data_IF_638157755910
#
_entry.id   IF_638157755910
#
_cell.length_a   1.000
_cell.length_b   1.000
_cell.length_c   1.000
_cell.angle_alpha   90.00
_cell.angle_beta   90.00
_cell.angle_gamma   90.00
#
_symmetry.space_group_name_H-M   'P 1'
#
loop_
_entity.id
_entity.type
_entity.pdbx_description
1 polymer ?
#
# COMPACT_ATOMS: atom_id res chain seq x y z
N UNK A 1 -41.64 22.55 1.30
CA UNK A 1 -40.88 22.11 2.22
C UNK A 1 -40.43 20.38 2.44
N UNK A 2 -41.05 19.45 1.65
CA UNK A 2 -40.26 18.11 1.61
C UNK A 2 -39.15 18.49 0.66
N UNK A 3 -38.37 18.97 0.23
CA UNK A 3 -37.73 19.60 -0.88
C UNK A 3 -36.17 20.25 -0.08
N UNK A 4 -36.44 20.79 1.50
CA UNK A 4 -35.83 21.20 2.03
C UNK A 4 -35.51 20.42 3.04
N UNK A 5 -35.90 19.54 3.63
CA UNK A 5 -35.39 18.27 4.63
C UNK A 5 -34.89 17.47 3.29
N UNK A 6 -35.20 17.02 2.20
CA UNK A 6 -34.20 16.30 1.53
C UNK A 6 -32.64 16.69 1.02
N UNK A 7 -32.75 17.70 0.59
CA UNK A 7 -31.31 18.82 0.78
C UNK A 7 -30.16 18.81 1.78
N UNK A 8 -31.24 18.98 2.93
CA UNK A 8 -30.37 18.96 4.66
C UNK A 8 -30.43 17.30 4.74
N UNK A 9 -30.95 16.48 4.44
CA UNK A 9 -30.64 15.01 4.73
C UNK A 9 -29.03 14.78 3.71
N UNK A 10 -29.20 15.10 2.39
CA UNK A 10 -28.60 14.32 1.71
C UNK A 10 -26.93 15.51 2.32
N UNK A 11 -26.88 16.86 2.66
CA UNK A 11 -25.71 17.33 3.33
C UNK A 11 -25.28 17.11 4.72
N UNK A 12 -26.30 16.53 5.43
CA UNK A 12 -25.58 15.85 6.60
C UNK A 12 -25.68 14.27 6.13
N UNK A 13 -25.78 13.00 5.31
CA UNK A 13 -25.28 12.16 4.69
C UNK A 13 -23.76 12.42 3.88
N UNK A 14 -23.44 13.90 3.93
CA UNK A 14 -22.19 13.84 2.94
C UNK A 14 -21.02 14.17 4.36
N UNK A 15 -21.78 14.63 5.22
CA UNK A 15 -20.51 15.10 6.71
C UNK A 15 -20.18 13.17 7.15
N UNK A 16 -21.20 12.07 6.95
CA UNK A 16 -20.59 10.93 7.74
C UNK A 16 -19.21 10.12 7.13
N UNK A 17 -18.99 10.49 5.48
CA UNK A 17 -17.95 9.87 5.39
C UNK A 17 -17.13 10.90 4.89
N UNK A 18 -16.16 11.50 5.86
CA UNK A 18 -15.15 12.48 6.19
C UNK A 18 -13.51 11.25 5.66
N UNK A 19 -13.45 10.36 4.28
CA UNK A 19 -12.28 10.19 3.67
C UNK A 19 -11.41 11.53 3.73
N UNK A 20 -10.34 11.68 4.59
CA UNK A 20 -9.25 12.65 4.58
C UNK A 20 -7.91 11.70 3.39
N UNK A 21 -7.46 12.94 2.69
CA UNK A 21 -6.35 12.92 1.75
C UNK A 21 -5.75 12.27 2.16
N UNK A 22 -4.30 11.62 2.03
CA UNK A 22 -3.18 11.79 2.98
C UNK A 22 -2.15 11.38 1.90
N UNK A 23 -0.81 11.14 2.15
CA UNK A 23 0.65 11.62 1.44
C UNK A 23 1.01 10.09 1.96
N UNK A 24 1.88 9.32 1.48
CA UNK A 24 2.63 8.42 2.18
C UNK A 24 3.68 9.06 2.26
N UNK A 25 4.45 9.30 3.04
CA UNK A 25 5.86 10.09 3.73
C UNK A 25 6.78 9.21 4.25
N UNK A 26 6.84 7.88 4.59
CA UNK A 26 7.55 6.77 4.79
C UNK A 26 6.98 5.13 4.88
N UNK A 27 7.64 4.55 4.24
CA UNK A 27 7.49 3.03 4.68
C UNK A 27 8.84 2.65 5.18
N UNK A 28 8.87 2.10 6.62
CA UNK A 28 10.09 1.95 7.25
C UNK A 28 9.54 0.60 8.03
N UNK A 29 10.84 -0.41 8.00
CA UNK A 29 11.08 -2.07 8.67
C UNK A 29 12.06 -2.05 9.30
N UNK A 30 12.53 -2.63 10.01
CA UNK A 30 12.92 -2.97 11.05
C UNK A 30 13.58 -4.23 10.97
N UNK A 31 15.16 -4.62 10.50
CA UNK A 31 16.25 -5.50 10.51
C UNK A 31 16.46 -6.53 11.33
N UNK A 32 16.36 -7.78 11.36
CA UNK A 32 16.69 -8.91 12.49
C UNK A 32 17.77 -8.23 13.76
N UNK A 33 18.80 -7.08 13.08
CA UNK A 33 19.45 -6.71 14.39
C UNK A 33 18.94 -5.36 15.13
N UNK A 34 17.54 -4.98 14.78
CA UNK A 34 17.44 -3.91 14.94
C UNK A 34 16.97 -2.54 14.17
N UNK A 35 18.12 -2.63 13.03
CA UNK A 35 18.52 -1.31 12.58
C UNK A 35 16.96 -0.94 11.65
N UNK A 36 17.07 0.41 11.60
CA UNK A 36 15.57 0.95 10.82
C UNK A 36 16.14 0.93 9.50
N UNK A 37 15.32 0.82 8.39
CA UNK A 37 15.33 0.77 6.97
C UNK A 37 14.10 1.61 6.62
N UNK A 38 14.20 2.30 5.48
CA UNK A 38 12.95 2.73 4.59
C UNK A 38 13.56 2.25 3.06
N UNK A 39 12.16 1.49 3.20
CA UNK A 39 11.47 0.99 1.77
C UNK A 39 11.47 2.57 1.03
N UNK A 40 11.74 1.76 -0.55
CA UNK A 40 11.34 2.51 -2.00
C UNK A 40 10.06 2.63 -2.07
N UNK A 41 9.22 3.32 -2.31
CA UNK A 41 7.88 3.78 -2.34
C UNK A 41 7.61 4.34 -3.57
N UNK A 42 8.78 5.51 -3.98
CA UNK A 42 8.53 6.46 -5.15
C UNK A 42 9.88 7.32 -5.27
N UNK A 43 9.98 7.20 -6.66
CA UNK A 43 11.27 7.37 -7.52
C UNK A 43 11.48 7.06 -9.15
N UNK A 44 12.77 7.37 -9.64
CA UNK A 44 12.83 6.57 -11.06
C UNK A 44 12.16 4.96 -10.82
N UNK A 45 12.24 4.51 -11.98
CA UNK A 45 11.66 2.88 -12.17
C UNK A 45 13.15 1.98 -11.68
N UNK A 46 12.77 1.51 -10.65
CA UNK A 46 13.85 0.66 -9.55
C UNK A 46 13.62 -0.57 -10.48
N UNK A 47 15.27 -1.01 -10.64
CA UNK A 47 15.49 -2.23 -11.49
C UNK A 47 15.61 -3.11 -10.06
N UNK A 48 14.86 -3.68 -10.48
CA UNK A 48 14.78 -4.99 -9.25
C UNK A 48 15.24 -5.91 -9.74
N UNK A 49 15.36 -6.16 -11.22
CA UNK A 49 15.98 -6.97 -12.19
C UNK A 49 15.68 -6.39 -13.77
N UNK A 50 16.88 -6.47 -14.59
CA UNK A 50 16.93 -5.84 -15.65
C UNK A 50 15.65 -6.31 -16.88
N UNK A 51 15.19 -7.33 -16.21
CA UNK A 51 13.72 -8.05 -16.82
C UNK A 51 12.62 -7.59 -16.28
N UNK A 52 12.74 -6.97 -14.78
CA UNK A 52 11.27 -6.61 -14.40
C UNK A 52 11.06 -5.21 -13.53
N UNK A 53 10.95 -4.29 -14.73
CA UNK A 53 10.91 -2.98 -14.41
C UNK A 53 9.45 -2.76 -13.96
N UNK A 54 9.22 -2.06 -12.63
CA UNK A 54 8.37 -1.24 -12.21
C UNK A 54 7.83 0.08 -12.81
N UNK A 55 7.13 0.76 -13.03
CA UNK A 55 6.82 1.81 -12.89
C UNK A 55 6.91 2.76 -11.53
N UNK A 56 6.87 4.03 -11.35
CA UNK A 56 7.03 4.41 -10.24
C UNK A 56 5.05 4.60 -9.87
N UNK A 57 5.67 4.29 -8.07
CA UNK A 57 4.13 4.51 -7.62
C UNK A 57 3.66 5.44 -8.25
N UNK A 58 1.85 5.07 -8.60
CA UNK A 58 0.90 6.50 -8.71
C UNK A 58 -0.50 5.87 -8.17
N UNK A 59 -0.17 5.62 -6.87
CA UNK A 59 -1.08 5.22 -5.39
C UNK A 59 -1.42 6.44 -5.37
N UNK A 60 -2.71 7.01 -5.00
CA UNK A 60 -3.66 8.22 -4.23
C UNK A 60 -4.10 7.61 -3.15
N UNK A 61 -3.36 7.82 -2.01
CA UNK A 61 -3.71 7.27 -0.61
C UNK A 61 -5.27 8.10 0.13
N UNK A 62 -6.39 7.53 0.22
CA UNK A 62 -7.09 8.50 1.57
C UNK A 62 -7.47 7.07 2.35
N UNK A 63 -7.78 8.08 3.57
CA UNK A 63 -8.12 6.97 4.85
C UNK A 63 -9.82 7.76 5.96
N UNK A 64 -10.30 6.71 6.05
CA UNK A 64 -11.81 6.79 6.41
C UNK A 64 -12.06 6.88 7.69
N UNK A 65 -10.50 7.01 8.63
CA UNK A 65 -11.24 6.49 10.25
C UNK A 65 -10.65 5.16 10.38
N UNK A 66 -10.60 4.27 9.84
CA UNK A 66 -11.03 3.03 9.88
C UNK A 66 -10.06 2.36 8.79
N UNK A 67 -10.23 2.22 7.60
CA UNK A 67 -9.47 1.96 6.54
C UNK A 67 -8.47 2.76 5.80
N UNK A 68 -7.77 2.39 5.03
CA UNK A 68 -6.77 3.06 4.31
C UNK A 68 -6.88 2.58 3.15
N UNK A 69 -6.93 3.23 1.99
CA UNK A 69 -7.08 2.87 0.74
C UNK A 69 -6.01 3.83 -0.39
N UNK A 70 -5.85 3.09 -1.06
CA UNK A 70 -4.83 3.33 -2.10
C UNK A 70 -5.34 2.98 -3.32
N UNK A 71 -5.62 3.83 -4.73
CA UNK A 71 -6.63 3.90 -5.40
C UNK A 71 -5.39 3.61 -6.70
N UNK A 72 -4.34 2.64 -7.51
CA UNK A 72 -3.63 2.66 -8.67
C UNK A 72 -2.66 1.86 -8.18
N UNK A 73 -1.48 1.98 -8.85
CA UNK A 73 -0.29 1.32 -8.53
C UNK A 73 0.22 1.60 -7.69
N UNK A 74 0.73 0.78 -6.59
CA UNK A 74 1.59 0.93 -5.17
C UNK A 74 2.79 0.18 -5.30
N UNK A 75 4.11 0.37 -5.57
CA UNK A 75 5.43 -0.23 -5.72
C UNK A 75 5.98 0.14 -4.03
N UNK A 76 6.61 -0.75 -3.98
CA UNK A 76 7.49 -0.76 -2.52
C UNK A 76 8.70 -1.69 -2.62
N UNK A 77 9.51 -1.50 -2.65
CA UNK A 77 10.90 -1.67 -2.48
C UNK A 77 11.54 -2.00 -1.51
N UNK A 78 12.29 -3.17 -1.63
CA UNK A 78 13.34 -3.59 -0.08
C UNK A 78 14.92 -3.41 -0.71
N UNK A 79 15.74 -2.61 -0.21
CA UNK A 79 17.09 -2.97 -0.48
C UNK A 79 17.94 -2.71 0.67
N UNK A 80 19.50 -3.32 0.34
CA UNK A 80 20.35 -2.84 0.86
C UNK A 80 20.69 -1.81 0.98
N UNK A 81 20.26 -0.74 2.13
CA UNK A 81 21.08 0.87 2.83
C UNK A 81 20.12 1.38 1.69
N UNK A 82 20.45 2.64 1.88
CA UNK A 82 19.77 3.93 1.04
C UNK A 82 19.51 3.99 -0.45
N UNK A 83 20.62 3.29 -0.88
CA UNK A 83 20.73 3.57 -2.73
C UNK A 83 19.88 2.40 -3.60
N UNK A 84 19.65 2.26 -4.29
CA UNK A 84 19.21 2.22 -5.28
C UNK A 84 19.62 0.18 -5.45
N UNK A 85 20.29 -0.17 -4.94
CA UNK A 85 21.12 -1.60 -5.59
C UNK A 85 22.24 -2.00 -4.39
N UNK A 86 21.85 -3.27 -3.46
CA UNK A 86 21.42 -4.37 -4.21
C UNK A 86 19.78 -3.95 -3.57
N UNK A 87 18.70 -4.95 -4.55
CA UNK A 87 17.70 -4.58 -4.40
C UNK A 87 17.14 -6.26 -3.79
N UNK A 88 16.44 -6.67 -2.43
CA UNK A 88 16.14 -7.57 -2.21
C UNK A 88 14.54 -7.99 -2.55
N UNK A 89 13.57 -7.48 -2.20
CA UNK A 89 12.71 -7.66 -3.54
C UNK A 89 12.10 -6.56 -3.17
N UNK A 90 10.45 -6.51 -4.19
CA UNK A 90 9.63 -5.55 -4.19
C UNK A 90 8.02 -6.01 -4.39
N UNK A 91 7.06 -5.25 -3.70
CA UNK A 91 5.95 -5.37 -4.05
C UNK A 91 5.31 -4.72 -4.81
N UNK A 92 4.33 -5.62 -5.64
CA UNK A 92 3.57 -5.04 -7.00
C UNK A 92 2.54 -4.74 -6.34
N UNK A 93 1.86 -3.96 -6.09
CA UNK A 93 0.02 -3.62 -5.67
C UNK A 93 -0.99 -3.03 -6.31
N UNK A 94 -1.94 -3.48 -6.78
CA UNK A 94 -2.97 -2.70 -7.60
C UNK A 94 -4.19 -2.09 -6.16
N UNK A 95 -4.55 -1.35 -5.97
CA UNK A 95 -5.54 -0.32 -5.53
C UNK A 95 -5.72 -1.48 -3.82
N UNK A 96 -4.60 -1.02 -3.38
CA UNK A 96 -4.22 -1.51 -2.04
C UNK A 96 -5.45 -0.80 -1.26
N UNK A 97 -6.26 -1.63 0.09
CA UNK A 97 -6.76 -1.26 0.62
C UNK A 97 -6.83 -2.19 2.01
N UNK A 98 -6.31 -1.52 3.19
CA UNK A 98 -5.96 -1.70 4.47
C UNK A 98 -6.96 -1.43 5.78
N UNK A 99 -7.64 -2.55 5.86
CA UNK A 99 -8.73 -2.32 7.16
C UNK A 99 -7.92 -2.46 8.05
N UNK A 100 -7.83 -1.23 9.16
CA UNK A 100 -6.62 -0.98 10.31
C UNK A 100 -7.25 -1.62 11.32
N UNK A 101 -9.08 -1.46 11.67
CA UNK A 101 -9.57 -2.29 12.77
C UNK A 101 -9.47 -3.69 12.62
N UNK A 102 -9.59 -4.19 11.38
CA UNK A 102 -9.34 -5.96 11.63
C UNK A 102 -8.29 -6.12 10.97
N UNK A 103 -7.22 -5.29 10.65
CA UNK A 103 -6.02 -5.90 10.30
C UNK A 103 -6.06 -6.55 9.15
N UNK A 104 -6.78 -6.47 8.04
CA UNK A 104 -6.40 -7.08 6.98
C UNK A 104 -5.94 -6.23 5.92
N UNK A 105 -5.50 -6.32 5.05
CA UNK A 105 -5.20 -6.27 3.52
C UNK A 105 -6.27 -6.61 2.29
N UNK A 106 -6.53 -6.18 1.74
CA UNK A 106 -7.28 -6.14 0.22
C UNK A 106 -6.42 -5.34 -0.81
N UNK A 107 -6.03 -6.22 -2.29
CA UNK A 107 -6.28 -5.58 -3.05
C UNK A 107 -6.40 -6.12 -4.39
N UNK A 108 -6.64 -5.26 -5.48
CA UNK A 108 -7.06 -5.81 -6.61
C UNK A 108 -6.42 -6.91 -7.36
N UNK A 109 -4.94 -6.69 -7.48
CA UNK A 109 -3.94 -7.45 -7.45
C UNK A 109 -2.75 -7.74 -6.86
N UNK A 110 -1.59 -8.06 -6.45
CA UNK A 110 -0.95 -8.72 -5.59
C UNK A 110 0.52 -9.53 -6.54
N UNK A 111 1.60 -8.98 -6.62
CA UNK A 111 2.84 -9.55 -7.27
C UNK A 111 4.15 -9.43 -6.38
N UNK A 112 4.79 -9.83 -5.85
CA UNK A 112 5.92 -9.82 -5.48
C UNK A 112 6.94 -10.37 -6.54
N UNK A 113 8.14 -9.74 -6.93
CA UNK A 113 9.29 -9.20 -7.55
C UNK A 113 10.28 -9.49 -6.85
N UNK A 114 11.32 -10.79 -7.38
CA UNK A 114 12.19 -10.89 -6.41
C UNK A 114 13.73 -9.98 -7.15
N UNK A 115 14.00 -9.59 -5.87
CA UNK A 115 15.71 -8.60 -6.17
C UNK A 115 16.00 -9.54 -6.83
N UNK A 116 17.59 -8.61 -7.13
CA UNK A 116 19.00 -9.61 -7.72
C UNK A 116 19.75 -10.16 -6.27
N UNK A 117 19.55 -9.38 -4.97
CA UNK A 117 20.27 -9.92 -3.83
C UNK A 117 20.36 -11.53 -3.30
N UNK A 118 18.96 -11.58 -3.21
CA UNK A 118 18.20 -13.21 -2.82
C UNK A 118 18.77 -14.37 -3.80
N UNK A 119 18.87 -14.07 -4.96
CA UNK A 119 19.66 -15.68 -5.45
C UNK A 119 20.84 -15.58 -5.80
N UNK A 120 21.92 -14.46 -5.45
CA UNK A 120 23.22 -14.73 -5.07
C UNK A 120 23.59 -15.33 -3.66
N UNK A 121 22.94 -15.62 -2.63
CA UNK A 121 22.32 -16.26 -1.47
C UNK A 121 22.09 -17.58 -1.82
N UNK A 122 21.86 -17.83 -3.04
CA UNK A 122 20.84 -19.29 -2.96
C UNK A 122 19.43 -19.26 -2.54
N UNK A 123 18.50 -17.75 -2.39
CA UNK A 123 17.49 -17.84 -1.78
C UNK A 123 16.65 -17.40 -2.57
N UNK A 124 15.43 -17.78 -2.57
CA UNK A 124 13.93 -16.72 -3.68
C UNK A 124 13.40 -16.31 -2.73
N UNK A 125 12.92 -14.82 -2.27
CA UNK A 125 12.45 -14.18 -1.09
C UNK A 125 10.55 -13.81 -1.28
N UNK A 126 10.76 -13.90 -2.48
CA UNK A 126 9.28 -13.80 -2.71
C UNK A 126 8.84 -15.38 -2.78
N UNK A 127 9.01 -16.24 -3.29
CA UNK A 127 8.26 -17.91 -3.06
C UNK A 127 8.38 -18.23 -1.93
N UNK A 128 9.55 -17.87 -1.22
CA UNK A 128 10.28 -18.52 0.09
C UNK A 128 10.71 -20.13 -0.06
N UNK A 129 12.19 -19.94 -0.69
CA UNK A 129 12.82 -21.05 -0.79
C UNK A 129 13.68 -21.01 -1.57
N UNK A 130 14.84 -22.01 -0.72
CA UNK A 130 16.32 -22.26 -0.98
C UNK A 130 16.64 -22.98 -2.27
N UNK A 131 17.36 -22.27 -3.16
CA UNK A 131 17.92 -22.58 -4.97
C UNK A 131 18.74 -23.87 -4.47
N UNK A 132 18.38 -24.69 -3.34
CA UNK A 132 19.23 -26.31 -3.72
C UNK A 132 20.77 -25.85 -3.65
N UNK A 133 21.31 -27.24 -3.94
CA UNK A 133 22.77 -27.53 -3.85
C UNK A 133 23.60 -26.94 -5.53
N UNK A 134 22.65 -26.66 -6.54
CA UNK A 134 23.10 -25.80 -7.63
C UNK A 134 23.15 -24.43 -7.93
N UNK A 135 22.53 -24.09 -6.68
CA UNK A 135 21.82 -22.36 -7.18
C UNK A 135 21.21 -21.80 -8.30
N UNK A 136 20.22 -22.56 -8.81
CA UNK A 136 19.30 -22.81 -10.13
C UNK A 136 17.99 -22.31 -9.22
N UNK A 137 17.30 -21.07 -9.97
CA UNK A 137 15.96 -21.01 -9.52
C UNK A 137 15.26 -22.38 -10.72
N UNK A 138 14.76 -23.24 -10.13
CA UNK A 138 13.95 -24.85 -10.96
C UNK A 138 12.59 -24.39 -10.40
N UNK A 139 12.53 -23.18 -9.73
CA UNK A 139 10.78 -23.57 -9.22
C UNK A 139 10.21 -22.35 -9.85
N UNK A 140 8.70 -22.33 -9.85
CA UNK A 140 8.09 -21.41 -9.86
C UNK A 140 7.11 -20.96 -9.29
N UNK A 141 7.00 -19.75 -8.74
CA UNK A 141 5.57 -18.83 -7.78
C UNK A 141 4.93 -17.93 -9.01
N UNK A 142 3.44 -17.99 -9.21
CA UNK A 142 2.53 -17.18 -9.82
C UNK A 142 1.54 -16.31 -8.62
N UNK A 143 1.22 -15.49 -8.80
CA UNK A 143 0.88 -15.16 -8.43
C UNK A 143 -0.80 -14.54 -9.55
N UNK A 144 -1.66 -14.89 -9.32
CA UNK A 144 -2.88 -14.46 -9.90
C UNK A 144 -3.86 -13.47 -9.06
N UNK A 145 -4.27 -12.65 -9.17
CA UNK A 145 -4.56 -11.42 -8.41
C UNK A 145 -4.37 -11.63 -6.87
N UNK A 146 -5.18 -12.14 -6.12
CA UNK A 146 -4.37 -12.83 -4.75
C UNK A 146 -4.34 -13.95 -4.62
N UNK A 147 -4.81 -14.45 -5.54
CA UNK A 147 -4.03 -16.34 -5.05
C UNK A 147 -3.33 -16.27 -5.48
N UNK A 148 -2.10 -17.42 -4.98
CA UNK A 148 -0.80 -17.68 -5.29
C UNK A 148 -0.52 -18.89 -5.63
N UNK A 149 0.38 -19.53 -6.54
CA UNK A 149 0.48 -20.98 -6.60
C UNK A 149 2.03 -20.70 -6.71
N UNK A 150 2.36 -22.33 -5.97
CA UNK A 150 3.93 -22.58 -6.47
C UNK A 150 4.12 -23.92 -6.73
N UNK A 151 5.48 -23.77 -7.63
CA UNK A 151 5.56 -25.29 -7.80
C UNK A 151 6.85 -25.81 -7.38
N UNK A 152 7.82 -26.25 -6.23
CA UNK A 152 9.12 -26.66 -6.40
C UNK A 152 9.32 -27.61 -7.40
N UNK A 153 10.77 -27.06 -8.33
CA UNK A 153 11.26 -27.98 -8.82
C UNK A 153 12.81 -28.21 -8.62
N UNK A 154 13.64 -29.51 -9.46
CA UNK A 154 15.08 -29.66 -8.62
C UNK A 154 14.98 -30.11 -7.79
N UNK A 155 16.67 -29.73 -7.39
CA UNK A 155 16.77 -29.77 -5.73
C UNK A 155 16.73 -28.19 -4.95
N UNK A 156 15.35 -27.47 -5.67
CA UNK A 156 15.13 -26.15 -4.87
C UNK A 156 13.99 -27.33 -3.21
N UNK A 157 14.25 -26.10 -2.12
CA UNK A 157 13.86 -26.61 -1.00
C UNK A 157 12.49 -25.24 -0.52
N UNK A 158 11.80 -25.78 -0.07
CA UNK A 158 10.21 -25.15 0.14
C UNK A 158 10.34 -24.58 1.44
N UNK A 159 10.45 -23.32 1.92
CA UNK A 159 10.40 -22.95 3.02
C UNK A 159 9.36 -23.08 3.82
N UNK A 160 9.40 -22.59 5.08
CA UNK A 160 8.43 -22.69 6.05
C UNK A 160 7.37 -21.52 6.27
N UNK A 161 7.08 -20.48 5.45
CA UNK A 161 6.24 -19.57 5.55
C UNK A 161 5.42 -19.39 4.77
N UNK A 162 6.16 -20.01 3.19
CA UNK A 162 5.02 -19.96 2.02
C UNK A 162 5.15 -18.77 1.22
N UNK A 163 5.24 -18.90 0.07
CA UNK A 163 5.40 -17.79 -0.58
C UNK A 163 4.54 -16.07 0.28
N UNK A 164 5.13 -15.06 -0.64
CA UNK A 164 5.09 -13.30 -0.11
C UNK A 164 3.60 -13.59 -0.56
N UNK A 165 2.47 -13.10 -0.27
CA UNK A 165 1.20 -12.51 -0.28
C UNK A 165 0.69 -11.23 0.30
N UNK A 166 -0.23 -10.64 -0.10
CA UNK A 166 -0.97 -9.57 0.45
C UNK A 166 -1.14 -9.17 1.97
N UNK A 167 -1.01 -10.48 2.22
CA UNK A 167 -1.50 -10.77 3.90
C UNK A 167 -0.02 -10.51 4.52
N UNK A 168 1.27 -9.98 3.86
CA UNK A 168 2.37 -9.40 4.42
C UNK A 168 1.58 -7.75 4.76
N UNK A 169 0.63 -7.24 4.14
CA UNK A 169 0.49 -6.08 4.81
C UNK A 169 -0.92 -5.62 5.76
N UNK A 170 -0.93 -6.92 6.59
CA UNK A 170 -2.04 -6.39 6.91
C UNK A 170 -1.83 -6.38 8.66
N UNK A 171 -1.62 -4.68 8.45
CA UNK A 171 -1.27 -3.85 9.52
C UNK A 171 -2.59 -3.05 10.11
N UNK A 172 -2.47 -2.58 11.33
CA UNK A 172 -3.59 -1.77 11.92
C UNK A 172 -3.27 -0.37 11.96
N UNK A 173 -3.95 0.29 12.77
CA UNK A 173 -3.36 1.84 13.33
C UNK A 173 -3.12 1.43 14.41
N UNK A 174 -1.34 1.46 14.84
CA UNK A 174 -0.43 2.07 15.66
C UNK A 174 -0.48 3.31 16.20
N UNK A 175 -1.27 4.09 15.62
CA UNK A 175 -1.28 5.85 16.28
C UNK A 175 -1.56 6.54 15.31
N UNK A 176 -2.04 7.72 15.92
CA UNK A 176 -2.15 9.42 15.35
C UNK A 176 -1.04 9.98 15.87
N UNK A 177 -0.58 11.10 15.21
CA UNK A 177 0.36 12.00 15.97
C UNK A 177 0.08 13.88 15.51
N UNK A 178 -0.61 14.17 16.17
CA UNK A 178 -1.12 15.72 15.68
C UNK A 178 -1.91 16.50 17.14
N UNK A 179 -1.86 17.58 16.97
CA UNK A 179 -2.45 18.65 17.81
C UNK A 179 -3.96 18.07 18.53
N UNK A 180 -4.84 17.96 17.37
CA UNK A 180 -6.00 17.53 17.50
C UNK A 180 -7.01 16.45 17.06
N UNK A 181 -6.31 15.45 16.18
CA UNK A 181 -6.97 14.21 15.84
C UNK A 181 -6.39 14.15 14.39
N UNK A 182 -7.06 14.45 12.97
CA UNK A 182 -6.80 14.37 11.71
C UNK A 182 -7.12 16.12 10.84
N UNK A 183 -6.02 16.95 11.36
CA UNK A 183 -6.05 18.31 11.09
C UNK A 183 -4.77 17.64 9.58
N UNK A 184 -4.83 19.00 9.06
CA UNK A 184 -3.78 19.28 7.85
C UNK A 184 -2.17 18.77 8.19
N UNK A 185 -1.49 18.29 8.26
CA UNK A 185 0.29 18.35 8.63
C UNK A 185 0.35 16.58 9.73
N UNK A 186 -0.85 16.71 10.27
CA UNK A 186 -0.88 15.35 11.48
C UNK A 186 -0.68 14.25 10.50
N UNK A 187 0.36 13.36 11.36
CA UNK A 187 0.49 11.91 10.86
C UNK A 187 -0.68 10.53 11.57
N UNK A 188 -0.57 9.91 10.59
CA UNK A 188 -1.26 8.48 10.58
C UNK A 188 -0.32 7.61 10.62
N UNK A 189 -0.37 6.50 11.69
CA UNK A 189 0.46 5.48 11.72
C UNK A 189 -0.01 3.79 11.46
N UNK A 190 0.23 3.29 10.09
CA UNK A 190 -0.15 1.85 10.10
C UNK A 190 0.85 1.09 9.92
N UNK A 191 0.40 0.08 10.85
CA UNK A 191 2.42 -0.93 11.10
C UNK A 191 1.48 -2.35 11.29
N UNK A 192 2.74 -3.09 12.12
CA UNK A 192 2.46 -4.08 11.98
C UNK A 192 2.70 -4.51 13.36
N UNK A 193 2.18 -3.49 14.51
CA UNK A 193 1.75 -3.31 15.81
C UNK A 193 3.07 -3.62 16.29
N UNK A 194 4.11 -3.78 16.02
CA UNK A 194 6.08 -4.23 16.74
C UNK A 194 6.67 -2.43 16.28
N UNK A 195 7.13 -1.83 17.49
CA UNK A 195 7.80 -1.08 17.51
C UNK A 195 8.75 -0.75 16.43
N UNK A 196 8.89 0.27 15.37
CA UNK A 196 10.42 0.65 14.90
C UNK A 196 11.50 0.24 15.88
N UNK A 197 12.49 0.02 15.03
CA UNK A 197 14.14 -0.46 15.84
C UNK A 197 13.89 -2.10 16.97
N UNK A 198 12.61 -2.20 16.70
CA UNK A 198 12.61 -4.01 17.47
C UNK A 198 12.55 -4.88 15.96
N UNK A 199 12.81 -6.30 15.91
CA UNK A 199 12.96 -7.04 15.10
C UNK A 199 12.01 -7.37 14.35
N UNK A 200 11.87 -7.20 13.08
CA UNK A 200 10.36 -7.35 12.39
C UNK A 200 9.05 -6.22 12.39
N UNK A 201 9.75 -5.16 13.10
CA UNK A 201 9.03 -3.82 13.09
C UNK A 201 8.69 -3.31 11.78
N UNK A 202 7.54 -2.71 11.22
CA UNK A 202 7.20 -2.10 10.12
C UNK A 202 6.08 -0.88 10.09
N UNK A 203 6.72 -0.14 9.82
CA UNK A 203 5.41 1.08 9.87
C UNK A 203 5.16 1.51 8.17
N UNK A 204 4.62 2.23 8.22
CA UNK A 204 3.63 3.44 6.95
C UNK A 204 2.88 4.30 7.90
N UNK A 205 3.59 5.30 7.33
CA UNK A 205 3.69 7.10 8.06
C UNK A 205 2.83 7.57 6.93
N UNK A 206 2.16 8.29 7.13
CA UNK A 206 1.24 9.02 6.58
C UNK A 206 0.63 10.20 7.09
N UNK A 207 0.86 11.33 5.67
CA UNK A 207 0.34 13.08 6.59
C UNK A 207 -0.86 13.40 5.81
N UNK A 208 -1.75 13.46 6.83
CA UNK A 208 -2.75 14.21 5.99
C UNK A 208 -2.43 15.95 5.45
N UNK A 209 -3.48 15.93 4.15
CA UNK A 209 -3.23 16.61 2.94
C UNK A 209 -4.18 17.78 2.64
N UNK A 210 -4.27 18.34 2.22
CA UNK A 210 -5.43 19.71 1.86
C UNK A 210 -5.87 18.37 0.29
N UNK A 211 -7.25 18.60 0.39
CA UNK A 211 -7.83 17.78 -0.77
C UNK A 211 -8.07 18.77 -2.15
N UNK A 212 -7.63 18.82 -2.89
CA UNK A 212 -7.09 19.82 -4.35
C UNK A 212 -8.84 20.34 -4.82
N UNK A 213 -9.30 21.84 -3.93
CA UNK A 213 -10.05 22.42 -3.91
C UNK A 213 -11.43 21.72 -5.08
N UNK A 214 -10.42 21.61 -6.16
CA UNK A 214 -11.32 21.47 -7.77
C UNK A 214 -12.56 20.46 -7.66
N UNK A 215 -11.85 19.51 -6.66
CA UNK A 215 -12.98 17.88 -6.64
C UNK A 215 -13.77 18.54 -6.24
N UNK A 216 -13.82 19.52 -5.39
CA UNK A 216 -15.22 19.80 -3.99
C UNK A 216 -16.27 20.97 -4.96
N UNK A 217 -15.02 21.56 -5.68
CA UNK A 217 -16.27 22.72 -6.91
C UNK A 217 -16.24 22.06 -7.98
N UNK A 218 -15.98 21.49 -8.60
CA UNK A 218 -16.78 20.78 -9.60
C UNK A 218 -17.96 19.60 -9.09
N UNK A 219 -17.98 18.96 -8.03
CA UNK A 219 -18.81 18.37 -7.94
C UNK A 219 -20.44 19.50 -7.23
N UNK A 220 -19.94 20.29 -6.41
CA UNK A 220 -20.74 21.38 -6.11
C UNK A 220 -21.75 22.41 -7.22
N UNK A 221 -20.88 22.85 -8.01
CA UNK A 221 -21.03 23.18 -9.18
C UNK A 221 -22.02 22.37 -10.40
N UNK A 222 -22.04 20.94 -10.85
CA UNK A 222 -22.39 20.07 -11.26
C UNK A 222 -24.01 19.57 -10.61
N UNK A 223 -24.08 19.76 -9.62
CA UNK A 223 -25.54 19.70 -8.64
C UNK A 223 -26.00 21.16 -8.84
N UNK A 224 -25.19 22.23 -8.29
CA UNK A 224 -26.09 23.51 -9.19
C UNK A 224 -26.25 23.64 -10.45
N UNK A 225 -25.99 22.92 -11.32
CA UNK A 225 -26.47 23.61 -12.89
C UNK A 225 -27.52 22.22 -12.92
N UNK A 226 -27.42 21.05 -12.75
CA UNK A 226 -28.35 20.24 -12.94
C UNK A 226 -29.94 20.19 -12.12
N UNK A 227 -29.68 21.15 -11.04
CA UNK A 227 -30.93 21.78 -9.77
C UNK A 227 -31.46 22.74 -10.48
N UNK A 228 -30.86 23.73 -11.56
CA UNK A 228 -30.97 25.16 -12.19
C UNK A 228 -31.59 24.42 -13.48
N UNK A 229 -31.28 23.23 -14.08
CA UNK A 229 -31.79 22.83 -15.61
C UNK A 229 -32.98 22.28 -15.17
N UNK A 230 -33.34 21.54 -14.25
CA UNK A 230 -34.61 20.70 -14.16
C UNK A 230 -35.68 22.07 -13.92
N UNK A 231 -35.70 23.15 -13.47
CA UNK A 231 -36.49 24.32 -13.34
C UNK A 231 -36.61 24.85 -14.58
N UNK A 232 -36.31 24.38 -16.26
CA UNK A 232 -36.63 25.46 -16.88
C UNK A 232 -37.15 24.08 -18.26
N UNK A 233 -37.74 23.20 -17.62
CA UNK A 233 -38.61 22.32 -18.63
C UNK A 233 -40.15 23.03 -18.27
N UNK A 234 -40.92 23.90 -19.12
CA UNK A 234 -42.41 23.72 -18.50
C UNK A 234 -42.99 22.33 -19.15
#
# INVERSE_FOLDING_TARGET
>A
MKKIILALLLLGAASAASAVQVVLVSFNETTGTGDIRTRITNGPPFFVNPANYAPPSSVTWDWDGTTLSGTGFFGSTITFGSGSLPSVMADHIYDLSIDTSTRTATATSYECVEGIFLAQVGFNGCGDYGLGSNTIDESTTIWSGLSVSQTIGGDDVAGTIGPRTISAYNYGLDGIVGVNGLTLGDQILIGNGIPLGTPGGELMTFQVVPIPAAVWLFGSALFASLGWMRRKIP
#
